data_IF_312235037437
#
_entry.id   IF_312235037437
#
_cell.length_a   1.000
_cell.length_b   1.000
_cell.length_c   1.000
_cell.angle_alpha   90.00
_cell.angle_beta   90.00
_cell.angle_gamma   90.00
#
_symmetry.space_group_name_H-M   'P 1'
#
loop_
_entity.id
_entity.type
_entity.pdbx_description
1 polymer ?
#
# COMPACT_ATOMS: atom_id res chain seq x y z
N UNK A 1 -0.25 -21.98 7.36
CA UNK A 1 -0.89 -22.56 5.86
C UNK A 1 -0.17 -22.00 4.78
N UNK A 2 0.30 -22.73 3.59
CA UNK A 2 1.15 -22.26 2.48
C UNK A 2 0.47 -20.85 1.63
N UNK A 3 1.14 -20.01 1.70
CA UNK A 3 1.00 -19.14 0.81
C UNK A 3 0.90 -19.54 -0.12
N UNK A 4 -0.31 -19.24 -1.18
CA UNK A 4 -0.25 -19.36 -2.91
C UNK A 4 0.70 -18.72 -3.64
N UNK A 5 0.63 -20.17 -4.51
CA UNK A 5 2.05 -20.20 -5.84
C UNK A 5 1.85 -18.54 -6.05
N UNK A 6 1.52 -17.99 -6.17
CA UNK A 6 1.69 -16.25 -6.77
C UNK A 6 1.78 -15.70 -6.16
N UNK A 7 2.28 -15.77 -5.00
CA UNK A 7 2.82 -14.73 -3.92
C UNK A 7 4.42 -15.06 -3.71
N UNK A 8 5.17 -13.65 -4.44
CA UNK A 8 6.13 -13.89 -4.18
C UNK A 8 7.43 -14.50 -3.31
N UNK A 9 8.12 -14.94 -3.35
CA UNK A 9 9.14 -15.16 -2.48
C UNK A 9 10.15 -14.03 -2.17
N UNK A 10 10.43 -13.48 -3.37
CA UNK A 10 11.57 -12.26 -3.34
C UNK A 10 11.15 -11.53 -5.10
N UNK A 11 11.28 -10.13 -4.42
CA UNK A 11 11.37 -9.01 -5.87
C UNK A 11 12.58 -8.45 -5.61
N UNK A 12 13.46 -8.46 -6.46
CA UNK A 12 15.08 -7.56 -6.55
C UNK A 12 15.08 -6.66 -7.16
N UNK A 13 15.45 -5.32 -6.75
CA UNK A 13 15.89 -4.24 -7.48
C UNK A 13 17.25 -3.92 -7.36
N UNK A 14 18.16 -2.36 -7.66
CA UNK A 14 18.72 -2.32 -7.32
C UNK A 14 19.81 -2.28 -6.37
N UNK A 15 18.58 -1.40 -5.01
CA UNK A 15 19.39 -0.80 -4.02
C UNK A 15 17.97 -1.35 -3.01
N UNK A 16 17.10 -2.29 -3.22
CA UNK A 16 16.12 -2.97 -2.31
C UNK A 16 16.13 -4.30 -2.72
N UNK A 17 15.52 -4.89 -1.72
CA UNK A 17 14.78 -6.29 -2.06
C UNK A 17 13.66 -6.20 -1.53
N UNK A 18 12.14 -6.88 -1.97
CA UNK A 18 10.75 -6.84 -0.95
C UNK A 18 10.92 -8.62 -1.45
N UNK A 19 10.83 -8.88 0.23
CA UNK A 19 10.61 -10.60 0.85
C UNK A 19 9.51 -10.38 1.31
N UNK A 20 8.67 -11.60 1.84
CA UNK A 20 7.81 -12.16 3.02
C UNK A 20 7.99 -11.70 4.43
N UNK A 21 7.44 -11.31 4.84
CA UNK A 21 7.11 -10.28 6.14
C UNK A 21 7.69 -12.23 7.17
N UNK A 22 8.56 -11.68 8.07
CA UNK A 22 8.35 -12.64 9.49
C UNK A 22 8.12 -12.22 10.58
N UNK A 23 7.44 -12.85 11.27
CA UNK A 23 7.25 -12.83 12.26
C UNK A 23 8.06 -11.05 13.48
N UNK A 24 9.12 -11.50 13.30
CA UNK A 24 10.23 -10.68 14.11
C UNK A 24 9.92 -9.26 13.16
N UNK A 25 9.34 -9.12 11.83
CA UNK A 25 9.15 -7.44 11.80
C UNK A 25 8.11 -6.54 12.28
N UNK A 26 7.55 -7.31 13.58
CA UNK A 26 6.16 -6.62 14.51
C UNK A 26 6.93 -5.64 14.98
N UNK A 27 8.28 -5.59 15.39
CA UNK A 27 9.32 -4.32 16.23
C UNK A 27 9.53 -3.33 15.11
N UNK A 28 9.61 -3.09 14.11
CA UNK A 28 9.36 -2.28 13.13
C UNK A 28 8.06 -1.68 12.68
N UNK A 29 6.97 -2.55 12.62
CA UNK A 29 6.05 -1.99 12.82
C UNK A 29 5.51 -1.05 13.89
N UNK A 30 5.35 -1.90 15.52
CA UNK A 30 5.81 -0.75 16.62
C UNK A 30 6.03 0.06 16.40
N UNK A 31 7.27 0.48 15.84
CA UNK A 31 8.57 2.02 16.13
C UNK A 31 7.85 2.43 14.79
N UNK A 32 7.08 2.89 13.61
CA UNK A 32 6.70 2.91 12.22
C UNK A 32 5.51 3.78 12.57
N UNK A 33 4.38 2.43 13.43
CA UNK A 33 2.90 3.18 13.61
C UNK A 33 2.88 3.99 15.03
N UNK A 34 3.82 3.88 15.66
CA UNK A 34 3.85 4.41 16.80
C UNK A 34 4.41 5.98 16.62
N UNK A 35 5.39 6.33 15.72
CA UNK A 35 5.77 7.81 15.14
C UNK A 35 4.69 8.23 14.61
N UNK A 36 4.61 9.22 15.05
CA UNK A 36 3.79 11.15 14.90
C UNK A 36 3.71 11.15 13.61
N UNK A 37 4.76 11.30 13.08
CA UNK A 37 5.30 11.68 11.39
C UNK A 37 4.79 10.55 10.66
N UNK A 38 4.96 9.53 10.89
CA UNK A 38 4.51 8.27 9.74
C UNK A 38 3.45 8.20 10.29
N UNK A 39 2.42 8.51 10.93
CA UNK A 39 1.18 7.98 11.24
C UNK A 39 0.63 9.34 10.76
N UNK A 40 0.90 10.51 10.68
CA UNK A 40 0.32 11.61 10.17
C UNK A 40 0.13 11.34 8.09
N UNK A 41 1.56 10.37 7.67
CA UNK A 41 1.14 10.32 6.64
C UNK A 41 0.80 9.02 6.01
N UNK A 42 0.24 8.23 6.92
CA UNK A 42 -0.49 6.63 6.46
C UNK A 42 -1.80 6.03 7.34
N UNK A 43 -2.23 7.20 8.24
CA UNK A 43 -3.23 6.63 9.14
C UNK A 43 -4.29 7.72 8.55
N UNK A 44 -5.66 7.00 8.82
CA UNK A 44 -6.76 8.54 8.79
C UNK A 44 -7.71 8.78 10.22
N UNK A 45 -6.64 7.90 10.94
CA UNK A 45 -7.15 8.69 12.22
C UNK A 45 -6.53 9.13 13.14
N UNK A 46 -6.22 10.26 13.59
CA UNK A 46 -5.58 11.37 13.85
C UNK A 46 -4.55 10.47 15.44
N UNK A 47 -3.18 10.85 15.41
CA UNK A 47 -2.49 10.66 16.20
C UNK A 47 -1.46 8.82 15.59
N UNK A 48 -0.43 8.46 16.89
CA UNK A 48 0.04 7.45 16.50
C UNK A 48 -0.72 6.07 16.83
N UNK A 49 -0.65 5.05 16.36
CA UNK A 49 -1.41 3.72 16.70
C UNK A 49 -0.92 3.10 17.96
N UNK A 50 -1.92 2.59 18.66
CA UNK A 50 -1.71 2.08 20.17
C UNK A 50 -1.07 0.34 19.55
N UNK A 51 -0.37 -0.21 20.73
CA UNK A 51 0.13 -1.46 20.12
C UNK A 51 -0.41 -2.20 20.01
N UNK A 52 -1.74 -2.57 20.83
CA UNK A 52 -2.64 -3.57 20.06
C UNK A 52 -3.28 -3.29 19.14
N UNK A 53 -3.47 -2.23 18.72
CA UNK A 53 -3.76 -1.88 17.21
C UNK A 53 -2.83 -2.31 16.29
N UNK A 54 -1.64 -2.02 16.25
CA UNK A 54 -0.03 -2.58 15.52
C UNK A 54 -0.46 -3.70 15.52
N UNK A 55 -0.36 -4.62 16.37
CA UNK A 55 -0.05 -6.04 16.44
C UNK A 55 -1.32 -6.94 15.91
N UNK A 56 -2.56 -6.01 15.70
CA UNK A 56 -4.08 -6.61 15.03
C UNK A 56 -3.48 -6.23 13.26
N UNK A 57 -3.09 -4.86 13.49
CA UNK A 57 -2.81 -4.57 12.13
C UNK A 57 -2.00 -5.61 11.00
N UNK A 58 -0.50 -5.88 11.66
CA UNK A 58 0.60 -6.52 11.45
C UNK A 58 0.07 -7.73 11.23
N UNK A 59 -0.84 -8.58 12.29
CA UNK A 59 -0.97 -10.21 11.77
C UNK A 59 -2.30 -9.82 10.47
N UNK A 60 -3.03 -8.83 10.14
CA UNK A 60 -4.15 -8.54 9.48
C UNK A 60 -3.22 -8.63 7.57
N UNK A 61 -2.27 -7.84 8.13
CA UNK A 61 -1.33 -7.70 6.96
C UNK A 61 -0.06 -8.97 6.37
N UNK A 62 0.24 -9.15 7.41
CA UNK A 62 0.75 -11.19 7.55
C UNK A 62 0.54 -12.04 6.84
N UNK A 63 -0.85 -12.44 7.52
CA UNK A 63 -1.62 -13.68 8.02
C UNK A 63 -2.83 -13.22 6.96
N UNK A 64 -3.08 -12.12 6.44
CA UNK A 64 -4.48 -11.98 5.95
C UNK A 64 -4.43 -12.73 4.20
N UNK A 65 -5.69 -13.54 4.08
CA UNK A 65 -5.41 -14.15 2.35
C UNK A 65 -6.13 -12.98 1.41
N UNK A 66 -6.04 -11.90 1.74
CA UNK A 66 -7.04 -11.12 0.82
C UNK A 66 -5.53 -10.19 0.65
N UNK A 67 -4.78 -10.12 1.16
CA UNK A 67 -3.27 -8.85 0.77
C UNK A 67 -2.07 -10.10 0.51
N UNK A 68 -1.07 -9.12 -0.56
CA UNK A 68 -0.13 -9.26 -0.73
C UNK A 68 0.66 -8.81 0.09
N UNK A 69 1.43 -8.73 1.33
CA UNK A 69 2.39 -8.05 1.90
C UNK A 69 3.81 -8.11 1.58
N UNK A 70 4.84 -7.30 1.68
CA UNK A 70 5.74 -7.96 1.44
C UNK A 70 6.70 -6.74 1.99
N UNK A 71 8.08 -6.88 2.80
CA UNK A 71 8.76 -6.66 3.70
C UNK A 71 9.57 -5.50 2.52
N UNK A 72 10.04 -4.44 2.48
CA UNK A 72 11.44 -3.71 1.85
C UNK A 72 12.51 -3.69 2.74
N UNK A 73 13.51 -4.15 2.37
CA UNK A 73 14.89 -4.51 2.74
C UNK A 73 15.30 -3.47 1.36
N UNK A 74 16.87 -2.85 2.47
CA UNK A 74 17.58 -2.50 1.88
C UNK A 74 18.96 -3.37 1.38
N UNK A 75 19.32 -3.09 0.12
CA UNK A 75 20.27 -4.01 -0.95
C UNK A 75 21.67 -3.27 -1.04
N UNK A 76 22.94 -3.43 -0.35
CA UNK A 76 23.41 -4.68 0.47
C UNK A 76 22.83 -4.61 1.92
N UNK A 77 22.95 -3.87 2.56
CA UNK A 77 22.82 -4.46 4.14
C UNK A 77 21.42 -4.90 4.79
N UNK A 78 20.66 -5.37 4.04
CA UNK A 78 19.40 -6.03 4.66
C UNK A 78 18.84 -5.59 5.56
N UNK A 79 18.62 -3.89 5.86
CA UNK A 79 17.91 -3.41 6.77
C UNK A 79 16.49 -3.32 6.59
N UNK A 80 15.70 -3.62 7.25
CA UNK A 80 14.38 -3.59 7.13
C UNK A 80 13.91 -2.33 7.11
N UNK A 81 13.38 -1.77 5.98
CA UNK A 81 12.96 -0.43 5.93
C UNK A 81 11.27 0.38 5.71
N UNK A 82 10.82 -0.47 5.22
CA UNK A 82 8.77 -0.48 5.15
C UNK A 82 8.47 -2.02 4.52
N UNK A 83 7.37 -1.45 4.46
CA UNK A 83 6.52 -2.43 3.61
C UNK A 83 5.55 -1.80 1.97
N UNK A 84 5.19 -2.73 1.45
CA UNK A 84 4.39 -2.65 -0.08
C UNK A 84 3.71 -3.83 -0.20
N UNK A 85 1.86 -3.02 -0.13
CA UNK A 85 1.15 -4.26 -0.08
C UNK A 85 -0.06 -3.96 -1.52
N UNK A 86 -0.67 -5.15 -2.05
CA UNK A 86 -2.25 -5.32 -2.52
C UNK A 86 -2.98 -5.85 -1.37
N UNK A 87 -4.10 -5.31 -1.24
CA UNK A 87 -5.06 -5.33 -0.67
C UNK A 87 -6.49 -5.49 -1.81
N UNK A 88 -7.83 -5.60 -1.49
CA UNK A 88 -8.70 -6.15 -2.14
C UNK A 88 -8.16 -6.25 -3.65
N UNK A 89 -7.70 -7.86 -3.97
CA UNK A 89 -7.25 -8.45 -5.06
C UNK A 89 -8.47 -8.95 -5.28
N UNK A 90 -9.09 -8.64 -6.93
CA UNK A 90 -10.42 -8.89 -7.63
C UNK A 90 -9.83 -9.38 -8.72
N UNK A 91 -9.77 -11.12 -8.56
CA UNK A 91 -9.64 -11.68 -10.05
C UNK A 91 -9.80 -11.56 -10.78
N UNK A 92 -11.50 -10.92 -10.52
CA UNK A 92 -12.86 -11.46 -12.00
C UNK A 92 -12.51 -9.52 -12.76
N UNK A 93 -11.73 -8.65 -12.05
CA UNK A 93 -12.00 -7.38 -12.67
C UNK A 93 -10.62 -6.76 -12.79
N UNK A 94 -9.66 -8.26 -12.28
CA UNK A 94 -8.28 -7.96 -12.24
C UNK A 94 -7.50 -6.43 -11.98
N UNK A 95 -8.21 -6.79 -10.74
CA UNK A 95 -7.62 -4.96 -9.91
C UNK A 95 -7.44 -5.44 -8.21
N UNK A 96 -6.57 -4.38 -8.41
CA UNK A 96 -5.92 -4.34 -6.52
C UNK A 96 -5.74 -3.36 -5.96
N UNK A 97 -5.97 -2.93 -4.70
CA UNK A 97 -5.47 -0.97 -4.25
C UNK A 97 -3.77 -1.39 -3.43
N UNK A 98 -3.22 -0.32 -3.78
CA UNK A 98 -1.62 -0.81 -3.48
C UNK A 98 -1.88 0.30 -2.19
N UNK A 99 -0.52 -0.10 -1.40
CA UNK A 99 -0.37 0.62 -0.03
C UNK A 99 1.03 0.56 -0.01
N UNK A 100 1.98 1.87 0.81
CA UNK A 100 3.16 1.62 0.83
C UNK A 100 3.44 2.17 1.81
N UNK A 101 4.15 2.11 2.89
CA UNK A 101 4.95 2.43 3.85
C UNK A 101 6.52 2.62 4.22
N UNK A 102 7.18 3.60 3.64
CA UNK A 102 8.77 3.91 3.84
C UNK A 102 8.34 4.12 5.78
N UNK A 103 8.89 3.18 6.56
CA UNK A 103 8.37 3.60 8.28
C UNK A 103 9.92 3.92 9.12
N UNK A 104 11.54 3.82 8.29
CA UNK A 104 12.24 4.33 8.59
C UNK A 104 12.81 5.33 7.98
N UNK A 105 12.62 6.79 8.88
CA UNK A 105 12.51 8.56 8.37
C UNK A 105 13.73 8.51 7.64
N UNK A 106 15.04 8.29 8.12
CA UNK A 106 16.44 7.71 7.76
C UNK A 106 16.48 7.68 5.89
N UNK A 107 15.42 6.77 5.67
CA UNK A 107 15.52 6.34 4.05
C UNK A 107 14.90 7.13 3.43
N UNK A 108 14.02 8.09 3.78
CA UNK A 108 12.96 8.96 2.82
C UNK A 108 13.78 9.77 2.15
N UNK A 109 13.06 9.91 0.75
CA UNK A 109 13.93 10.73 0.02
C UNK A 109 15.01 9.82 -0.66
N UNK A 110 15.16 8.56 -0.61
CA UNK A 110 16.33 7.95 -1.41
C UNK A 110 15.86 7.05 -2.38
N UNK A 111 14.45 6.66 -2.31
CA UNK A 111 13.94 6.50 -3.83
C UNK A 111 13.56 5.07 -3.35
N UNK A 112 13.81 4.42 -2.41
CA UNK A 112 13.22 3.41 -2.05
C UNK A 112 12.14 3.21 -2.51
N UNK A 113 10.83 4.31 -2.20
CA UNK A 113 9.45 3.70 -2.08
C UNK A 113 8.85 3.89 -3.76
N UNK A 114 9.95 5.11 -4.62
CA UNK A 114 9.57 4.17 -5.89
C UNK A 114 10.02 3.14 -6.29
N UNK A 115 11.14 2.76 -5.91
CA UNK A 115 11.96 1.55 -6.54
C UNK A 115 10.51 0.25 -5.98
N UNK A 116 10.29 0.54 -4.81
CA UNK A 116 9.33 -0.73 -4.52
C UNK A 116 7.87 -0.61 -5.45
N UNK A 117 7.63 0.58 -5.55
CA UNK A 117 6.28 0.73 -6.20
C UNK A 117 6.63 0.05 -7.64
N UNK A 118 7.52 0.47 -8.39
CA UNK A 118 8.05 0.02 -9.21
C UNK A 118 7.90 -2.02 -9.53
N UNK A 119 8.50 -2.70 -8.43
CA UNK A 119 8.77 -3.74 -8.22
C UNK A 119 7.21 -4.67 -8.21
N UNK A 120 6.62 -3.89 -7.46
CA UNK A 120 5.06 -4.21 -7.21
C UNK A 120 4.26 -4.39 -8.49
N UNK A 121 4.28 -2.93 -9.13
CA UNK A 121 3.62 -2.81 -10.18
C UNK A 121 4.19 -3.88 -11.85
N UNK A 122 5.51 -4.03 -11.48
CA UNK A 122 6.37 -5.36 -12.63
C UNK A 122 5.38 -6.65 -12.23
N UNK A 123 5.21 -6.73 -11.10
CA UNK A 123 4.76 -8.35 -10.30
C UNK A 123 3.14 -8.16 -10.90
N UNK A 124 2.49 -6.94 -10.61
CA UNK A 124 1.14 -6.60 -10.10
C UNK A 124 0.68 -7.31 -12.12
N UNK A 125 1.71 -6.55 -13.46
CA UNK A 125 0.70 -6.79 -14.51
C UNK A 125 2.01 -7.22 -15.12
N UNK A 126 3.11 -8.04 -14.72
CA UNK A 126 3.40 -9.01 -15.36
C UNK A 126 3.53 -10.69 -14.81
N UNK A 127 3.57 -10.34 -13.81
CA UNK A 127 3.53 -11.90 -13.12
C UNK A 127 1.62 -12.42 -12.73
N UNK A 128 0.82 -11.17 -12.21
CA UNK A 128 -0.22 -11.47 -11.59
C UNK A 128 -1.34 -11.60 -12.77
N UNK A 129 -1.24 -10.74 -13.77
CA UNK A 129 -1.93 -10.56 -14.83
C UNK A 129 -3.09 -9.06 -14.44
N UNK A 130 -2.60 -8.66 -13.68
CA UNK A 130 -3.58 -7.73 -13.28
C UNK A 130 -4.12 -6.53 -14.52
N UNK A 131 -5.31 -5.89 -14.50
CA UNK A 131 -5.29 -5.33 -15.32
C UNK A 131 -5.29 -3.33 -14.74
N UNK A 132 -5.81 -3.35 -13.70
CA UNK A 132 -5.71 -1.87 -12.80
C UNK A 132 -5.00 -1.97 -11.62
N UNK A 133 -4.21 -1.08 -11.15
CA UNK A 133 -4.15 -0.66 -9.63
C UNK A 133 -4.14 0.34 -9.45
N UNK A 134 -4.90 1.02 -8.27
CA UNK A 134 -5.17 2.27 -7.80
C UNK A 134 -4.50 2.53 -6.42
N UNK A 135 -4.59 3.40 -5.59
CA UNK A 135 -4.24 4.03 -4.70
C UNK A 135 -5.00 5.19 -3.97
N UNK A 136 -5.05 5.68 -3.07
CA UNK A 136 -5.27 6.54 -2.19
C UNK A 136 -4.32 7.17 -1.54
N UNK A 137 -4.15 8.84 -2.00
CA UNK A 137 -2.93 9.70 -1.24
C UNK A 137 -3.29 10.84 -0.57
N UNK A 138 -3.40 11.27 0.93
CA UNK A 138 -3.48 12.26 1.22
C UNK A 138 -2.34 14.01 0.64
N UNK A 139 -3.40 14.55 0.27
CA UNK A 139 -3.17 15.99 -0.19
C UNK A 139 -1.89 16.37 0.14
N UNK A 140 -1.96 16.15 1.50
CA UNK A 140 -0.03 16.70 1.95
C UNK A 140 0.76 15.76 1.98
N UNK A 141 0.95 14.45 0.94
CA UNK A 141 1.86 14.01 1.12
C UNK A 141 2.16 14.34 -0.41
N UNK A 142 3.00 15.03 -0.72
CA UNK A 142 3.18 15.74 -1.68
C UNK A 142 4.13 14.82 -2.31
N UNK A 143 5.37 14.14 -1.43
CA UNK A 143 6.15 13.55 -1.98
C UNK A 143 6.21 12.22 -2.39
N UNK A 144 4.86 11.44 -1.65
CA UNK A 144 4.42 10.16 -2.25
C UNK A 144 3.57 10.26 -3.89
N UNK A 145 2.81 11.62 -4.27
CA UNK A 145 2.18 12.34 -5.34
C UNK A 145 3.19 11.85 -6.10
N UNK A 146 4.33 12.82 -5.71
CA UNK A 146 5.54 12.76 -6.79
C UNK A 146 6.04 11.42 -7.20
N UNK A 147 6.10 10.53 -6.54
CA UNK A 147 6.73 9.17 -6.30
C UNK A 147 5.97 8.36 -7.44
N UNK A 148 4.26 8.46 -7.19
CA UNK A 148 3.48 7.45 -7.75
C UNK A 148 3.71 7.96 -8.77
N UNK A 149 3.19 9.53 -9.45
CA UNK A 149 3.08 9.96 -10.84
C UNK A 149 4.48 9.45 -11.52
N UNK A 150 6.18 9.01 -10.97
CA UNK A 150 6.99 9.02 -11.17
C UNK A 150 7.44 7.61 -11.69
N UNK A 151 5.72 6.68 -11.33
CA UNK A 151 5.59 5.31 -11.73
C UNK A 151 4.85 5.10 -12.70
N UNK A 152 4.35 6.41 -13.12
CA UNK A 152 3.15 6.63 -14.01
C UNK A 152 1.30 6.54 -13.63
N UNK A 153 1.60 6.29 -12.02
CA UNK A 153 0.20 7.20 -11.69
C UNK A 153 -0.81 7.99 -12.36
N UNK A 154 -1.76 7.98 -12.61
CA UNK A 154 -2.41 8.78 -13.46
C UNK A 154 -3.41 9.46 -12.02
N UNK A 155 -3.63 10.80 -11.46
CA UNK A 155 -4.88 11.28 -10.54
C UNK A 155 -6.20 11.04 -11.29
N UNK A 156 -7.15 10.42 -10.63
CA UNK A 156 -8.94 10.01 -11.26
C UNK A 156 -9.76 10.83 -10.58
N UNK A 157 -9.41 11.28 -9.26
CA UNK A 157 -10.19 12.29 -8.47
C UNK A 157 -9.88 12.70 -7.12
N UNK A 158 -10.63 13.30 -6.56
CA UNK A 158 -10.22 14.35 -5.64
C UNK A 158 -11.50 14.30 -4.31
N UNK A 159 -11.57 13.43 -3.05
CA UNK A 159 -12.55 13.62 -2.32
C UNK A 159 -11.85 14.87 -1.43
N UNK A 160 -12.93 15.80 -1.36
CA UNK A 160 -12.45 16.96 -0.85
C UNK A 160 -13.32 16.85 0.45
N UNK A 161 -12.06 17.92 1.66
CA UNK A 161 -12.22 17.78 3.08
C UNK A 161 -12.83 16.11 3.02
N UNK A 162 -11.94 15.28 3.25
CA UNK A 162 -12.19 14.17 3.34
C UNK A 162 -11.12 13.38 4.78
N UNK A 163 -10.06 14.26 4.94
CA UNK A 163 -9.16 14.41 6.48
C UNK A 163 -9.00 15.57 7.01
N UNK A 164 -9.52 15.35 8.59
CA UNK A 164 -8.83 16.36 9.19
C UNK A 164 -7.70 16.46 9.86
N UNK A 165 -6.79 17.05 9.50
CA UNK A 165 -5.15 17.09 10.30
C UNK A 165 -4.70 18.67 10.63
N UNK A 166 -4.14 19.04 11.68
CA UNK A 166 -3.01 20.21 11.71
C UNK A 166 -4.30 21.31 11.57
N UNK A 167 -5.80 21.17 11.97
CA UNK A 167 -6.80 22.05 12.73
C UNK A 167 -7.01 22.68 10.77
N UNK A 168 -6.98 21.62 10.07
CA UNK A 168 -7.82 22.18 8.97
C UNK A 168 -7.84 20.91 8.07
N UNK A 169 -9.16 20.57 6.96
CA UNK A 169 -9.89 19.86 6.34
C UNK A 169 -8.67 19.68 4.92
N UNK A 170 -8.64 18.47 4.73
CA UNK A 170 -7.07 18.30 3.72
C UNK A 170 -8.17 16.94 2.58
N UNK A 171 -7.79 17.49 1.14
CA UNK A 171 -8.14 16.29 0.30
C UNK A 171 -7.57 14.93 0.11
N UNK A 172 -8.23 13.68 0.15
CA UNK A 172 -7.86 12.81 -0.19
C UNK A 172 -7.89 13.13 -2.24
N UNK A 173 -6.68 12.00 -2.59
CA UNK A 173 -6.41 11.78 -4.02
C UNK A 173 -6.52 10.39 -4.51
N UNK A 174 -7.46 10.32 -5.24
CA UNK A 174 -7.37 9.08 -6.02
C UNK A 174 -6.55 8.57 -6.66
N UNK A 175 -5.68 7.78 -7.18
CA UNK A 175 -4.73 7.66 -8.07
C UNK A 175 -4.53 5.83 -8.85
N UNK A 176 -4.73 6.00 -10.09
CA UNK A 176 -4.16 4.66 -10.80
C UNK A 176 -3.88 5.00 -11.40
N UNK A 177 -2.71 3.51 -12.41
CA UNK A 177 -2.50 2.79 -13.31
C UNK A 177 -3.01 1.57 -14.05
N UNK A 178 -3.49 1.88 -15.24
CA UNK A 178 -3.77 0.43 -16.23
C UNK A 178 -2.46 -0.26 -16.53
N UNK A 179 -2.85 -1.51 -16.97
CA UNK A 179 -1.67 -2.53 -17.41
C UNK A 179 -1.03 -2.31 -18.99
N UNK A 180 -1.58 -1.18 -19.96
CA UNK A 180 -1.93 -0.81 -21.48
C UNK A 180 -0.75 0.73 -21.16
N UNK A 181 -0.72 1.54 -19.98
CA UNK A 181 -0.21 2.78 -19.29
C UNK A 181 1.68 2.24 -19.12
N UNK A 182 1.36 1.25 -17.98
CA UNK A 182 2.47 0.90 -17.89
C UNK A 182 3.55 -0.02 -18.76
N UNK A 183 3.15 -0.65 -19.58
CA UNK A 183 3.74 -1.05 -20.31
C UNK A 183 4.41 -0.51 -21.71
N UNK A 184 3.53 0.99 -21.91
CA UNK A 184 3.77 1.74 -22.66
C UNK A 184 5.20 2.65 -22.43
N UNK A 185 5.09 3.05 -20.69
CA UNK A 185 6.06 3.63 -20.34
C UNK A 185 7.64 2.39 -20.11
N UNK A 186 7.27 1.14 -20.02
CA UNK A 186 8.54 0.53 -20.12
C UNK A 186 9.06 0.53 -21.48
N UNK A 187 8.31 0.38 -22.62
CA UNK A 187 8.61 0.69 -24.25
C UNK A 187 9.22 1.74 -24.44
N UNK A 188 9.01 3.32 -23.46
CA UNK A 188 9.76 4.22 -23.97
C UNK A 188 11.00 4.47 -23.10
N UNK A 189 11.09 3.83 -22.09
CA UNK A 189 12.81 3.57 -20.68
C UNK A 189 13.07 2.98 -21.00
N UNK A 190 13.48 2.25 -22.26
CA UNK A 190 14.49 1.04 -22.76
C UNK A 190 15.58 0.87 -22.01
N UNK A 191 15.58 -0.21 -20.99
CA UNK A 191 16.70 -0.79 -20.44
C UNK A 191 16.06 -1.85 -19.12
N UNK A 192 15.34 -2.28 -18.69
CA UNK A 192 14.86 -3.47 -18.06
C UNK A 192 14.91 -4.69 -18.59
N UNK A 193 15.76 -5.44 -17.51
CA UNK A 193 16.54 -6.33 -18.21
C UNK A 193 14.69 -7.60 -18.21
N UNK A 194 14.50 -8.15 -19.83
CA UNK A 194 13.13 -9.14 -19.41
C UNK A 194 12.77 -9.91 -18.60
N UNK A 195 11.61 -10.56 -18.13
CA UNK A 195 11.03 -11.51 -17.33
C UNK A 195 11.89 -13.01 -17.86
N UNK A 196 12.32 -13.79 -17.30
CA UNK A 196 12.67 -15.05 -18.27
C UNK A 196 11.69 -15.37 -18.29
N UNK A 197 11.27 -15.86 -19.30
CA UNK A 197 10.50 -16.71 -20.20
C UNK A 197 10.07 -18.03 -20.24
N UNK A 198 9.80 -18.52 -18.85
CA UNK A 198 9.15 -19.89 -17.86
C UNK A 198 8.67 -20.04 -17.16
N UNK A 199 7.61 -19.32 -17.52
CA UNK A 199 6.14 -19.17 -16.47
C UNK A 199 4.91 -19.19 -17.38
N UNK A 200 4.59 -20.11 -18.68
CA UNK A 200 3.28 -19.59 -19.36
C UNK A 200 3.10 -21.34 -18.79
N UNK A 201 2.65 -21.94 -17.75
CA UNK A 201 1.53 -22.91 -17.79
C UNK A 201 0.68 -22.77 -16.20
N UNK A 202 0.02 -22.20 -15.81
CA UNK A 202 -1.37 -22.38 -14.78
C UNK A 202 -2.10 -21.36 -14.83
N UNK A 203 -3.18 -21.60 -16.25
CA UNK A 203 -4.71 -21.26 -16.36
C UNK A 203 -5.32 -22.09 -15.37
N UNK A 204 -5.93 -22.37 -13.78
CA UNK A 204 -6.86 -22.56 -13.49
C UNK A 204 -7.78 -21.72 -12.95
N UNK A 205 -9.00 -21.72 -13.29
CA UNK A 205 -10.22 -20.86 -13.39
C UNK A 205 -10.33 -21.14 -11.76
N UNK A 206 -10.32 -20.32 -10.36
CA UNK A 206 -10.95 -20.30 -8.96
C UNK A 206 -12.03 -19.87 -9.45
N UNK A 207 -12.65 -20.86 -9.52
CA UNK A 207 -14.35 -20.70 -9.17
C UNK A 207 -14.54 -20.14 -7.77
N UNK A 208 -15.18 -19.25 -7.22
CA UNK A 208 -15.46 -19.03 -5.47
C UNK A 208 -15.98 -17.65 -6.02
N UNK A 209 -17.44 -18.09 -5.74
CA UNK A 209 -18.41 -16.93 -5.42
C UNK A 209 -18.50 -16.56 -3.85
N UNK A 210 -17.72 -15.36 -3.97
CA UNK A 210 -17.81 -14.36 -2.99
C UNK A 210 -18.27 -13.25 -2.70
N UNK A 211 -19.25 -13.38 -2.33
CA UNK A 211 -20.79 -11.91 -2.08
C UNK A 211 -19.86 -10.62 -2.02
N UNK A 212 -20.73 -9.51 -2.82
CA UNK A 212 -20.51 -8.51 -2.96
C UNK A 212 -20.60 -7.98 -1.66
N UNK A 213 -19.59 -7.67 -0.36
CA UNK A 213 -20.16 -6.64 0.67
C UNK A 213 -19.56 -6.05 0.71
N UNK A 214 -19.34 -4.25 0.39
CA UNK A 214 -19.40 -3.28 0.83
C UNK A 214 -18.11 -2.75 1.92
N UNK A 215 -17.23 -2.79 2.17
CA UNK A 215 -16.79 -2.99 3.17
C UNK A 215 -16.79 -0.45 3.93
N UNK A 216 -17.85 -0.52 3.80
CA UNK A 216 -18.31 0.56 4.94
C UNK A 216 -17.47 0.42 6.15
N UNK A 217 -16.45 1.28 6.54
CA UNK A 217 -15.92 0.86 7.93
C UNK A 217 -15.97 0.12 9.14
N UNK A 218 -15.34 -0.55 9.34
CA UNK A 218 -15.45 -1.90 10.48
C UNK A 218 -15.91 -0.86 11.93
N UNK A 219 -17.00 -0.50 12.05
CA UNK A 219 -17.87 -0.92 13.44
C UNK A 219 -17.91 -1.60 14.37
N UNK A 220 -16.70 -1.46 15.06
CA UNK A 220 -16.29 -2.38 16.10
C UNK A 220 -17.51 -1.77 17.15
N UNK A 221 -18.21 -2.54 18.12
CA UNK A 221 -19.18 -2.31 18.97
C UNK A 221 -19.50 -1.33 19.72
N UNK A 222 -20.63 -0.76 20.30
CA UNK A 222 -21.28 0.06 20.79
C UNK A 222 -20.70 -0.29 22.42
N UNK A 223 -20.00 0.71 23.01
CA UNK A 223 -19.73 0.99 24.05
C UNK A 223 -20.28 2.83 24.62
N UNK A 224 -21.30 2.68 24.61
CA UNK A 224 -21.95 3.99 25.04
C UNK A 224 -20.98 5.00 26.04
N UNK A 225 -20.50 6.13 25.48
CA UNK A 225 -20.13 7.19 26.12
C UNK A 225 -20.39 8.42 25.50
N UNK A 226 -20.98 9.79 25.90
CA UNK A 226 -20.91 10.54 25.91
C UNK A 226 -20.03 11.50 24.21
N UNK A 227 -20.63 11.83 23.39
CA UNK A 227 -20.05 12.48 22.29
C UNK A 227 -20.21 13.87 22.61
N UNK A 228 -19.54 15.09 23.37
CA UNK A 228 -19.20 16.19 23.74
C UNK A 228 -18.89 17.02 22.08
N UNK A 229 -20.12 17.43 21.49
CA UNK A 229 -19.64 17.91 20.10
C UNK A 229 -19.14 19.64 20.63
N UNK A 230 -18.14 19.76 19.81
CA UNK A 230 -17.52 20.77 19.81
C UNK A 230 -18.36 22.19 19.52
N UNK A 231 -18.14 23.26 20.92
CA UNK A 231 -18.75 24.58 20.90
C UNK A 231 -18.39 25.38 19.90
N UNK A 232 -19.89 25.64 18.83
CA UNK A 232 -19.78 26.90 18.18
C UNK A 232 -19.17 27.81 18.23
N UNK A 233 -17.94 27.90 18.20
CA UNK A 233 -17.61 29.55 18.46
C UNK A 233 -18.18 30.54 17.23
N UNK A 234 -19.14 31.49 17.41
CA UNK A 234 -19.70 32.61 17.00
C UNK A 234 -18.18 34.01 16.61
N UNK A 235 -17.83 33.79 15.31
CA UNK A 235 -17.50 35.20 15.21
C UNK A 235 -17.88 36.94 15.45
N UNK A 236 -17.27 37.65 16.27
CA UNK A 236 -18.05 38.64 15.44
C UNK A 236 -18.36 39.18 15.04
#
# INVERSE_FOLDING_TARGET
MAQPGWFPELLEGGRIVLRRHVPANLRAFERWYADPEVARLTRYQDGPMRRDEIERFFAARVVGHDSLALAIHEWPGDRLVGTAAFSQLDGENGSAMYHITIGEKDAWGRGYGTEATRLMLEHAFGTLGLHRIALAVFEFNERAIRSYRSCGFVVEGRAREAIWRDGRWWDEITMSILDAEWRSLRKRGGGGRPPAEDAVAARSPVGGTVAVGSPAGGAVGAGSSGVRQPEKVRAP
#
